data_IF_664441960125
#
_entry.id   IF_664441960125
#
_cell.length_a   1.000
_cell.length_b   1.000
_cell.length_c   1.000
_cell.angle_alpha   90.00
_cell.angle_beta   90.00
_cell.angle_gamma   90.00
#
_symmetry.space_group_name_H-M   'P 1'
#
loop_
_entity.id
_entity.type
_entity.pdbx_description
1 polymer ?
#
# COMPACT_ATOMS: atom_id res chain seq x y z
N UNK A 1 -6.81 6.80 6.13
CA UNK A 1 -7.26 5.97 5.08
C UNK A 1 -8.31 6.72 3.80
N UNK A 2 -9.06 8.10 4.65
CA UNK A 2 -9.35 8.85 3.82
C UNK A 2 -9.42 9.14 2.57
N UNK A 3 -7.94 10.15 2.37
CA UNK A 3 -6.71 10.82 1.47
C UNK A 3 -6.34 10.02 0.60
N UNK A 4 -6.08 8.76 0.79
CA UNK A 4 -5.89 7.61 0.11
C UNK A 4 -6.69 7.16 -1.01
N UNK A 5 -8.34 7.29 -0.58
CA UNK A 5 -9.20 6.80 -1.30
C UNK A 5 -9.56 8.15 -2.42
N UNK A 6 -9.21 9.03 -1.96
CA UNK A 6 -9.00 10.67 -2.49
C UNK A 6 -7.84 10.69 -3.65
N UNK A 7 -7.48 9.48 -3.82
CA UNK A 7 -6.35 9.52 -4.75
C UNK A 7 -4.64 10.59 -4.11
N UNK A 8 -4.76 11.30 -2.84
CA UNK A 8 -3.91 11.51 -1.93
C UNK A 8 -2.75 10.79 -1.08
N UNK A 9 -1.74 10.85 -1.53
CA UNK A 9 -0.85 9.73 -0.51
C UNK A 9 -0.01 10.43 0.67
N UNK A 10 -0.50 12.20 0.63
CA UNK A 10 -0.10 12.44 1.58
C UNK A 10 -0.04 12.25 2.96
N UNK A 11 -1.05 11.38 3.41
CA UNK A 11 -1.66 10.37 4.56
C UNK A 11 -0.35 9.61 5.06
N UNK A 12 0.46 9.08 4.02
CA UNK A 12 1.48 8.25 3.85
C UNK A 12 3.04 9.18 4.89
N UNK A 13 2.73 10.48 4.63
CA UNK A 13 4.42 11.35 4.28
C UNK A 13 4.51 10.82 6.26
N UNK A 14 4.08 10.61 7.26
CA UNK A 14 4.32 10.63 8.74
C UNK A 14 4.78 9.37 9.12
N UNK A 15 4.53 8.30 8.03
CA UNK A 15 4.49 7.10 8.51
C UNK A 15 5.72 6.84 7.55
N UNK A 16 6.31 7.34 6.31
CA UNK A 16 7.49 7.29 6.34
C UNK A 16 8.39 8.07 6.78
N UNK A 17 8.19 9.61 7.18
CA UNK A 17 8.84 9.99 8.08
C UNK A 17 9.72 9.26 9.60
N UNK A 18 8.63 8.56 10.18
CA UNK A 18 8.79 8.30 11.41
C UNK A 18 10.16 7.22 10.79
N UNK A 19 9.72 6.19 10.08
CA UNK A 19 10.58 4.83 9.83
C UNK A 19 10.83 4.81 8.16
N UNK A 20 11.85 5.46 8.01
CA UNK A 20 11.78 5.02 6.17
C UNK A 20 11.94 4.11 5.88
N UNK A 21 13.17 3.50 6.30
CA UNK A 21 14.07 2.03 5.97
C UNK A 21 12.60 1.09 6.32
N UNK A 22 11.74 1.12 6.49
CA UNK A 22 10.83 0.31 6.84
C UNK A 22 9.58 0.39 5.99
N UNK A 23 8.98 1.63 6.21
CA UNK A 23 7.55 2.09 5.44
C UNK A 23 7.98 1.85 3.84
N UNK A 24 9.15 2.85 3.11
CA UNK A 24 9.15 3.26 1.81
C UNK A 24 9.15 1.41 1.04
N UNK A 25 10.50 0.76 1.35
CA UNK A 25 10.00 -0.50 0.31
C UNK A 25 9.26 -1.49 0.76
N UNK A 26 8.42 -1.50 1.59
CA UNK A 26 6.74 -2.19 1.79
C UNK A 26 5.59 -1.78 1.45
N UNK A 27 5.90 0.09 1.29
CA UNK A 27 4.67 0.52 0.28
C UNK A 27 4.60 0.21 -1.27
N UNK A 28 6.48 -0.21 -1.77
CA UNK A 28 6.97 -0.68 -3.06
C UNK A 28 6.31 -1.43 -3.36
N UNK A 29 6.93 -2.53 -2.15
CA UNK A 29 6.47 -4.17 -2.91
C UNK A 29 5.11 -4.66 -2.88
N UNK A 30 4.34 -3.66 -1.91
CA UNK A 30 2.97 -4.02 -1.77
C UNK A 30 2.53 -2.95 -3.25
N UNK A 31 3.03 -2.09 -3.60
CA UNK A 31 2.14 -1.28 -5.39
C UNK A 31 2.90 -2.36 -6.11
N UNK A 32 3.87 -2.70 -6.21
CA UNK A 32 5.01 -3.62 -7.46
C UNK A 32 3.21 -4.71 -7.43
N UNK A 33 3.56 -5.62 -6.00
CA UNK A 33 2.43 -6.97 -6.02
C UNK A 33 1.01 -6.72 -6.32
N UNK A 34 0.43 -5.50 -6.14
CA UNK A 34 -1.10 -5.31 -6.24
C UNK A 34 -1.49 -4.72 -7.44
N UNK A 35 -0.66 -3.79 -8.45
CA UNK A 35 -0.95 -3.23 -9.79
C UNK A 35 -0.26 -4.72 -10.57
N UNK A 36 0.77 -5.23 -10.41
CA UNK A 36 0.97 -6.23 -11.10
C UNK A 36 -0.47 -7.54 -11.26
N UNK A 37 -0.98 -7.68 -10.37
CA UNK A 37 -1.80 -8.82 -9.83
C UNK A 37 -2.95 -8.26 -11.22
N UNK A 38 -2.95 -7.29 -10.53
CA UNK A 38 -4.77 -6.00 -11.19
C UNK A 38 -4.27 -6.52 -12.55
N UNK A 39 -3.06 -6.23 -13.58
CA UNK A 39 -2.84 -5.77 -14.66
C UNK A 39 -3.01 -7.24 -15.19
N UNK A 40 -2.09 -8.08 -14.69
CA UNK A 40 -2.06 -9.76 -15.07
C UNK A 40 -3.51 -10.23 -15.29
N UNK A 41 -4.48 -10.17 -14.49
CA UNK A 41 -5.63 -10.65 -14.30
C UNK A 41 -6.62 -9.81 -15.58
N UNK A 42 -6.70 -8.75 -16.26
CA UNK A 42 -6.85 -8.45 -16.92
C UNK A 42 -7.56 -6.63 -16.47
N UNK A 43 -7.30 -6.44 -15.24
CA UNK A 43 -8.03 -5.06 -15.07
C UNK A 43 -7.07 -3.74 -15.94
N UNK A 44 -8.20 -3.12 -16.59
CA UNK A 44 -7.71 -1.56 -17.57
C UNK A 44 -8.28 -0.86 -16.71
N UNK A 45 -7.21 0.52 -16.46
CA UNK A 45 -7.49 1.79 -16.16
C UNK A 45 -7.68 2.52 -17.36
N UNK A 46 -8.67 3.20 -18.02
CA UNK A 46 -8.72 4.07 -19.01
C UNK A 46 -8.35 5.60 -18.58
N UNK A 47 -8.51 5.67 -17.56
CA UNK A 47 -8.15 7.32 -17.26
C UNK A 47 -7.22 7.35 -15.90
N UNK A 48 -5.77 7.76 -16.51
CA UNK A 48 -4.74 6.86 -15.15
C UNK A 48 -4.97 7.98 -13.64
N UNK A 49 -5.84 7.83 -13.19
CA UNK A 49 -6.64 8.65 -11.52
C UNK A 49 -6.49 7.47 -10.87
N UNK A 50 -5.73 7.61 -9.78
CA UNK A 50 -5.69 6.45 -8.05
C UNK A 50 -7.13 6.73 -7.55
N UNK A 51 -7.47 7.69 -7.68
CA UNK A 51 -8.63 8.33 -6.60
C UNK A 51 -10.29 7.19 -6.91
N UNK A 52 -10.96 7.21 -6.12
CA UNK A 52 -12.33 5.95 -5.88
C UNK A 52 -13.79 6.53 -7.56
N UNK A 53 -13.07 8.08 -7.64
CA UNK A 53 -13.71 8.16 -8.39
C UNK A 53 -13.70 8.27 -10.34
N UNK A 54 -11.97 7.42 -9.99
CA UNK A 54 -12.20 6.67 -11.81
C UNK A 54 -12.41 5.21 -11.42
N UNK A 55 -13.23 4.90 -10.26
CA UNK A 55 -13.79 3.36 -10.70
C UNK A 55 -14.19 3.03 -11.74
N UNK A 56 -15.57 3.72 -11.68
CA UNK A 56 -16.15 3.27 -13.00
C UNK A 56 -15.27 3.55 -14.37
N UNK A 57 -14.36 4.35 -14.83
CA UNK A 57 -13.85 4.20 -16.27
C UNK A 57 -12.45 2.80 -15.56
N UNK A 58 -12.61 1.62 -14.93
CA UNK A 58 -12.02 0.78 -15.12
C UNK A 58 -12.92 -0.53 -15.23
N UNK A 59 -12.13 -0.99 -16.44
CA UNK A 59 -12.54 -2.90 -16.99
C UNK A 59 -11.75 -3.44 -16.02
N UNK A 60 -12.85 -4.72 -15.67
CA UNK A 60 -13.04 -5.54 -15.13
C UNK A 60 -12.08 -5.23 -13.13
N UNK A 61 -13.42 -4.09 -12.86
CA UNK A 61 -13.08 -4.17 -11.62
C UNK A 61 -12.90 -4.37 -10.16
N UNK A 62 -13.71 -5.90 -10.31
CA UNK A 62 -13.87 -6.64 -9.48
C UNK A 62 -12.16 -7.52 -9.10
N UNK A 63 -11.51 -7.58 -9.80
CA UNK A 63 -10.00 -7.67 -10.06
C UNK A 63 -9.08 -6.70 -9.57
N UNK A 64 -9.26 -5.71 -9.97
CA UNK A 64 -8.88 -4.03 -9.73
C UNK A 64 -8.73 -4.16 -8.32
N UNK A 65 -10.09 -4.22 -7.46
CA UNK A 65 -10.32 -4.08 -6.24
C UNK A 65 -9.54 -5.18 -5.12
N UNK A 66 -9.40 -6.20 -6.01
CA UNK A 66 -8.58 -7.46 -5.43
C UNK A 66 -7.68 -7.13 -5.34
N UNK A 67 -6.89 -6.75 -6.58
CA UNK A 67 -5.19 -6.20 -6.45
C UNK A 67 -5.05 -5.20 -5.34
N UNK A 68 -5.53 -4.28 -5.01
CA UNK A 68 -5.74 -3.00 -4.48
C UNK A 68 -5.63 -3.59 -2.59
N UNK A 69 -6.34 -4.50 -2.48
CA UNK A 69 -6.30 -5.21 -1.15
C UNK A 69 -5.48 -6.38 -0.98
N UNK A 70 -5.08 -7.16 -2.23
CA UNK A 70 -3.56 -7.55 -1.93
C UNK A 70 -2.35 -7.18 -1.96
N UNK A 71 -2.39 -5.93 -2.34
CA UNK A 71 -1.19 -5.06 -2.26
C UNK A 71 -0.95 -4.52 -0.77
N UNK A 72 -2.41 -3.93 -0.85
CA UNK A 72 -2.28 -3.34 0.99
C UNK A 72 -2.03 -4.58 2.07
N UNK A 73 -2.30 -6.21 2.02
CA UNK A 73 -2.23 -6.88 2.87
C UNK A 73 -0.70 -7.20 2.91
N UNK A 74 -0.08 -7.16 1.39
CA UNK A 74 1.06 -7.78 1.56
C UNK A 74 2.08 -6.55 2.27
N UNK A 75 1.76 -5.29 1.88
CA UNK A 75 2.31 -3.64 2.53
C UNK A 75 2.50 -4.10 4.13
N UNK A 76 0.89 -4.67 4.42
CA UNK A 76 0.98 -4.65 5.91
C UNK A 76 1.77 -5.72 6.81
N UNK A 77 1.78 -7.02 5.98
CA UNK A 77 2.53 -7.75 6.41
C UNK A 77 4.44 -7.57 6.34
N UNK A 78 4.41 -7.11 5.00
CA UNK A 78 5.91 -6.18 5.36
C UNK A 78 6.23 -5.41 6.75
N UNK A 79 5.52 -4.09 6.79
CA UNK A 79 5.56 -3.13 7.28
C UNK A 79 5.93 -4.13 8.92
N UNK A 80 4.57 -5.43 9.47
CA UNK A 80 4.69 -5.87 10.56
C UNK A 80 6.30 -6.71 10.60
N UNK A 81 6.50 -7.27 9.97
CA UNK A 81 7.62 -8.34 9.90
C UNK A 81 8.88 -7.42 9.98
N UNK A 82 9.00 -6.71 8.98
CA UNK A 82 9.98 -5.49 9.22
C UNK A 82 9.96 -4.80 10.85
N UNK A 83 9.28 -4.44 11.44
CA UNK A 83 9.10 -3.70 12.33
C UNK A 83 9.50 -4.14 13.63
N UNK A 84 8.80 -5.96 13.39
CA UNK A 84 8.84 -6.95 14.46
C UNK A 84 10.64 -7.23 14.50
N UNK A 85 11.23 -7.35 13.11
CA UNK A 85 12.77 -7.58 13.11
C UNK A 85 12.95 -6.35 13.91
N UNK A 86 13.38 -4.98 14.01
CA UNK A 86 14.01 -3.94 14.43
C UNK A 86 13.45 -4.14 15.91
N UNK A 87 12.34 -4.61 16.55
CA UNK A 87 12.38 -4.41 18.06
C UNK A 87 13.61 -6.08 18.44
N UNK A 88 13.64 -6.45 17.66
CA UNK A 88 14.21 -8.07 17.96
C UNK A 88 15.12 -7.22 18.39
N UNK A 89 15.85 -6.72 17.30
CA UNK A 89 17.40 -5.92 16.97
C UNK A 89 17.60 -5.17 18.06
N UNK A 90 16.82 -4.81 18.93
CA UNK A 90 16.94 -3.63 20.06
C UNK A 90 16.37 -2.05 19.61
N UNK A 91 16.17 -2.07 18.23
CA UNK A 91 16.63 -1.00 17.45
C UNK A 91 14.94 0.44 17.64
N UNK A 92 14.22 -0.60 17.94
CA UNK A 92 13.01 -0.14 18.21
C UNK A 92 12.26 0.20 19.93
N UNK A 93 12.42 0.85 19.97
CA UNK A 93 11.82 1.32 21.79
C UNK A 93 10.28 1.34 21.98
N UNK A 94 9.65 0.31 22.16
CA UNK A 94 8.24 0.56 22.07
C UNK A 94 8.02 1.39 23.24
N UNK A 95 7.57 2.76 23.78
CA UNK A 95 6.79 3.11 24.92
C UNK A 95 5.52 2.57 25.01
N UNK A 96 5.60 1.94 26.00
CA UNK A 96 4.49 1.08 26.62
C UNK A 96 3.83 2.76 27.43
N UNK A 97 2.44 3.06 26.04
CA UNK A 97 1.91 4.07 27.52
C UNK A 97 0.83 3.46 28.29
#
# INVERSE_FOLDING_TARGET
MFLAFMGISEGAIPFALESPVTAIPSYMVGAIVGSTFAVWLGAVQWFPESAIWAWPLVSHLSVYIAGILLGAVITALMVVFLRHMMYRRGKLLIESL
#
